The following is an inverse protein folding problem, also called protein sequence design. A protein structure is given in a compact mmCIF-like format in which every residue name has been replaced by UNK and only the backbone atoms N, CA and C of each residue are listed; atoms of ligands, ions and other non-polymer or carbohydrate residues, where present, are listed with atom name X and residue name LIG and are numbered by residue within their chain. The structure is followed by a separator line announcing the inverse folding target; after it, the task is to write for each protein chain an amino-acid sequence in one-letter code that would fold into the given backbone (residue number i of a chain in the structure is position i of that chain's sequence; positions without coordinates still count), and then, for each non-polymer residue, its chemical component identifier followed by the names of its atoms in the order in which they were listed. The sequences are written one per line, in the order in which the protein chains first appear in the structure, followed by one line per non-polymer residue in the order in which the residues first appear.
data_IF_393519588024
#
_entry.id   IF_393519588024
#
_cell.length_a   1.000
_cell.length_b   1.000
_cell.length_c   1.000
_cell.angle_alpha   90.00
_cell.angle_beta   90.00
_cell.angle_gamma   90.00
#
_symmetry.space_group_name_H-M   'P 1'
#
loop_
_entity.id
_entity.type
_entity.pdbx_description
1 polymer ?
#
# COMPACT_ATOMS: atom_id res chain seq x y z
N UNK A 1 -10.82 21.51 12.65
CA UNK A 1 -10.75 20.20 12.95
C UNK A 1 -10.72 19.41 11.75
N UNK A 2 -9.05 19.47 10.94
CA UNK A 2 -8.95 19.03 9.41
C UNK A 2 -9.36 17.40 10.00
N UNK A 3 -10.04 16.93 9.20
CA UNK A 3 -10.15 15.14 9.32
C UNK A 3 -9.17 14.71 8.72
N UNK A 4 -8.13 14.15 9.20
CA UNK A 4 -6.81 13.24 8.67
C UNK A 4 -7.81 11.90 7.70
N UNK A 5 -8.93 11.84 6.28
CA UNK A 5 -9.22 10.81 6.24
C UNK A 5 -8.57 10.10 6.13
N UNK A 6 -8.71 9.12 6.34
CA UNK A 6 -8.02 7.82 6.48
C UNK A 6 -7.70 7.50 5.04
N UNK A 7 -6.51 6.77 4.46
CA UNK A 7 -6.10 6.52 2.88
C UNK A 7 -6.77 5.36 2.55
N UNK A 8 -7.60 5.64 1.89
CA UNK A 8 -8.45 4.56 0.93
C UNK A 8 -7.45 3.57 0.67
N UNK A 9 -7.35 2.20 1.38
CA UNK A 9 -6.80 1.00 1.67
C UNK A 9 -7.16 0.24 0.26
N UNK A 10 -6.40 -0.94 -0.26
CA UNK A 10 -6.92 -1.32 -1.11
C UNK A 10 -5.90 -2.60 -1.10
N UNK A 11 -6.59 -3.39 -1.11
CA UNK A 11 -5.34 -5.24 -1.12
C UNK A 11 -5.49 -5.50 -2.38
N UNK A 12 -4.28 -6.28 -2.73
CA UNK A 12 -4.28 -6.66 -4.22
C UNK A 12 -4.83 -7.92 -4.64
N UNK A 13 -5.02 -8.35 -5.67
CA UNK A 13 -5.75 -9.63 -5.77
C UNK A 13 -4.72 -11.00 -5.75
N UNK A 14 -3.37 -10.64 -5.87
CA UNK A 14 -2.69 -11.73 -5.50
C UNK A 14 -2.79 -11.88 -4.00
N UNK A 15 -3.33 -11.43 -2.96
CA UNK A 15 -3.54 -11.50 -1.66
C UNK A 15 -4.55 -12.20 -1.29
N UNK A 16 -5.60 -13.02 -2.06
CA UNK A 16 -6.45 -13.99 -2.39
C UNK A 16 -6.00 -15.59 -2.82
N UNK A 17 -4.93 -15.71 -3.35
CA UNK A 17 -4.56 -16.93 -3.16
C UNK A 17 -4.79 -17.99 -2.34
N UNK A 18 -4.33 -19.58 -2.80
CA UNK A 18 -4.59 -20.81 -1.97
C UNK A 18 -3.85 -20.92 -0.74
N UNK A 19 -2.40 -20.14 -0.89
CA UNK A 19 -1.70 -20.03 0.46
C UNK A 19 -1.74 -19.03 1.26
N UNK A 20 -2.58 -18.02 1.05
CA UNK A 20 -3.00 -16.82 2.22
C UNK A 20 -1.94 -16.01 2.50
N UNK A 21 -0.67 -15.89 2.36
CA UNK A 21 0.32 -15.53 2.58
C UNK A 21 1.05 -14.14 1.93
N UNK A 22 0.45 -13.60 0.64
CA UNK A 22 1.19 -12.41 -0.04
C UNK A 22 0.42 -11.60 0.40
N UNK A 23 0.40 -10.79 1.57
CA UNK A 23 -0.97 -10.01 1.87
C UNK A 23 -0.18 -8.33 1.98
N UNK A 24 -0.49 -7.66 1.03
CA UNK A 24 0.24 -6.65 0.95
C UNK A 24 -1.84 -5.29 0.67
N UNK A 25 -1.67 -4.33 1.17
CA UNK A 25 -2.39 -3.17 0.58
C UNK A 25 -1.56 -2.07 0.41
N UNK A 26 -2.07 -1.47 -0.80
CA UNK A 26 -1.74 0.35 -0.86
C UNK A 26 -2.91 1.01 -0.40
N UNK A 27 -2.47 2.38 -0.93
CA UNK A 27 -3.46 3.60 -1.13
C UNK A 27 -2.48 4.73 -1.93
N UNK A 28 -3.24 5.38 -2.23
CA UNK A 28 -2.93 6.25 -3.33
C UNK A 28 -3.58 8.07 -2.68
N UNK A 29 -1.90 8.74 -2.46
CA UNK A 29 -2.58 10.02 -2.27
C UNK A 29 -2.21 10.64 -3.02
N UNK A 30 -2.15 11.86 -3.23
CA UNK A 30 -1.49 13.13 -3.98
C UNK A 30 -0.53 13.13 -4.03
N UNK A 31 0.33 12.95 -3.03
CA UNK A 31 1.83 12.83 -3.42
C UNK A 31 2.41 11.96 -2.70
N UNK A 32 1.75 10.99 -2.20
CA UNK A 32 2.85 9.60 -1.76
C UNK A 32 1.51 8.20 -2.01
N UNK A 33 2.48 7.12 -2.12
CA UNK A 33 1.83 5.73 -2.25
C UNK A 33 2.46 5.19 -0.86
N UNK A 34 1.39 4.79 -0.53
CA UNK A 34 1.49 4.18 0.73
C UNK A 34 1.26 2.39 0.72
N UNK A 35 2.15 1.90 1.16
CA UNK A 35 2.04 0.61 1.44
C UNK A 35 2.05 -0.36 2.71
N UNK A 36 1.15 -1.38 2.81
CA UNK A 36 1.43 -2.22 4.37
C UNK A 36 1.28 -3.38 4.33
N UNK A 37 1.86 -4.67 5.40
CA UNK A 37 0.63 -5.37 5.19
C UNK A 37 -0.22 -5.80 5.46
N UNK A 38 -1.14 -6.27 4.57
CA UNK A 38 -2.35 -6.31 4.93
C UNK A 38 -2.72 -7.55 6.43
N UNK A 39 -1.85 -8.04 7.26
CA UNK A 39 -2.49 -8.95 8.41
C UNK A 39 -1.18 -7.88 9.49
N UNK A 40 -1.12 -6.89 9.25
CA UNK A 40 -0.28 -6.02 9.79
C UNK A 40 -1.16 -4.00 10.04
N UNK A 41 -2.41 -4.68 9.88
CA UNK A 41 -2.61 -2.82 9.25
C UNK A 41 -2.33 -1.81 9.69
N UNK A 42 -1.65 -1.88 11.65
CA UNK A 42 -1.56 -0.98 12.45
C UNK A 42 0.31 -1.14 12.94
N UNK A 43 0.41 -1.89 12.12
CA UNK A 43 2.08 -1.88 11.68
C UNK A 43 2.87 -0.71 10.89
N UNK A 44 4.19 -0.86 10.80
CA UNK A 44 4.92 0.01 9.92
C UNK A 44 4.28 0.21 8.60
N UNK A 45 4.37 1.50 7.77
CA UNK A 45 3.93 1.84 6.70
C UNK A 45 4.75 2.23 5.81
N UNK A 46 4.89 2.58 4.55
CA UNK A 46 6.20 2.85 3.43
C UNK A 46 5.19 4.20 2.91
N UNK A 47 6.15 4.90 2.83
CA UNK A 47 5.20 6.47 2.14
C UNK A 47 6.04 6.43 1.12
N UNK A 48 6.11 6.21 0.13
CA UNK A 48 6.71 6.49 -1.21
C UNK A 48 6.70 7.82 -2.09
N UNK A 49 7.50 8.51 -2.63
CA UNK A 49 7.33 9.27 -3.01
C UNK A 49 6.48 8.63 -4.55
N UNK A 50 5.67 9.53 -5.75
CA UNK A 50 5.36 8.40 -7.12
C UNK A 50 6.59 8.10 -8.11
N UNK A 51 7.71 8.81 -7.95
CA UNK A 51 8.42 8.84 -9.02
C UNK A 51 9.34 7.59 -7.84
N UNK A 52 9.41 7.66 -7.37
CA UNK A 52 10.21 6.38 -6.55
C UNK A 52 9.20 5.43 -6.44
N UNK A 53 7.77 4.94 -6.42
CA UNK A 53 6.90 4.01 -7.09
C UNK A 53 6.92 3.77 -8.50
N UNK A 54 7.17 4.26 -8.85
CA UNK A 54 7.29 4.36 -10.67
C UNK A 54 8.90 3.48 -10.73
N UNK A 55 9.64 4.27 -10.73
CA UNK A 55 11.25 3.19 -10.64
C UNK A 55 10.76 1.97 -10.10
N UNK A 56 10.26 1.74 -8.86
CA UNK A 56 10.17 0.26 -8.51
C UNK A 56 9.37 -0.52 -9.28
N UNK A 57 8.26 -0.18 -9.62
CA UNK A 57 7.10 -0.94 -10.75
C UNK A 57 8.21 -1.23 -12.05
N UNK A 58 9.29 -0.16 -12.12
CA UNK A 58 9.76 -0.28 -13.73
C UNK A 58 11.13 -1.99 -14.04
N UNK A 59 11.35 -1.68 -12.50
CA UNK A 59 12.55 -2.57 -12.26
C UNK A 59 11.94 -4.22 -11.87
N UNK A 60 10.56 -4.78 -12.11
CA UNK A 60 10.53 -5.85 -11.69
C UNK A 60 9.49 -6.50 -13.00
#
# INVERSE_FOLDING_TARGET
MIRNAEPAWFKSSYSSGPDGDSCVEIAISPHTVHVRDSKHGEGPRLALAPEAWSEFLASV
#
